data_IF_964874557572
#
_entry.id   IF_964874557572
#
_cell.length_a   1.000
_cell.length_b   1.000
_cell.length_c   1.000
_cell.angle_alpha   90.00
_cell.angle_beta   90.00
_cell.angle_gamma   90.00
#
_symmetry.space_group_name_H-M   'P 1'
#
loop_
_entity.id
_entity.type
_entity.pdbx_description
1 polymer ?
#
# COMPACT_ATOMS: atom_id res chain seq x y z
N UNK A 1 -4.38 1.84 23.31
CA UNK A 1 -4.60 1.50 21.88
C UNK A 1 -5.34 1.63 21.39
N UNK A 2 -5.70 2.35 20.13
CA UNK A 2 -6.73 2.38 19.39
C UNK A 2 -6.87 1.30 18.15
N UNK A 3 -7.89 0.28 17.92
CA UNK A 3 -8.15 -0.77 17.08
C UNK A 3 -7.90 -0.06 15.56
N UNK A 4 -7.20 -0.49 15.10
CA UNK A 4 -7.16 -0.13 13.04
C UNK A 4 -8.22 -0.81 12.88
N UNK A 5 -8.95 0.02 11.31
CA UNK A 5 -10.14 -0.90 11.04
C UNK A 5 -9.84 -1.88 10.21
N UNK A 6 -11.06 -2.49 10.58
CA UNK A 6 -10.82 -3.78 9.68
C UNK A 6 -10.82 -3.73 8.24
N UNK A 7 -10.60 -3.91 7.48
CA UNK A 7 -11.03 -3.48 5.70
C UNK A 7 -11.62 -4.93 5.22
N UNK A 8 -12.61 -4.42 4.55
CA UNK A 8 -13.80 -4.85 4.29
C UNK A 8 -13.75 -4.31 2.69
N UNK A 9 -14.99 -5.23 1.83
CA UNK A 9 -15.15 -4.62 0.21
C UNK A 9 -15.77 -3.37 0.05
N UNK A 10 -16.38 -3.53 1.23
CA UNK A 10 -16.90 -1.63 1.48
C UNK A 10 -15.85 -0.15 1.88
N UNK A 11 -14.64 -0.96 1.83
CA UNK A 11 -13.62 0.15 1.68
C UNK A 11 -12.75 0.09 0.08
N UNK A 12 -12.68 1.66 0.20
CA UNK A 12 -11.46 1.82 -1.41
C UNK A 12 -10.31 2.45 -0.59
N UNK A 13 -9.62 2.20 -1.00
CA UNK A 13 -7.79 2.43 -0.38
C UNK A 13 -7.43 3.45 -1.56
N UNK A 14 -6.72 4.68 -0.89
CA UNK A 14 -6.03 5.89 -1.38
C UNK A 14 -4.81 5.53 -1.10
N UNK A 15 -3.56 5.09 -1.60
CA UNK A 15 -2.53 5.08 -0.99
C UNK A 15 -1.47 6.14 -2.15
N UNK A 16 -0.71 6.89 -1.16
CA UNK A 16 0.02 7.79 -1.85
C UNK A 16 1.59 6.88 -1.86
N UNK A 17 2.50 7.01 -2.93
CA UNK A 17 3.38 6.27 -3.12
C UNK A 17 4.88 6.50 -2.32
N UNK A 18 5.12 7.55 -2.69
CA UNK A 18 6.73 8.17 -2.21
C UNK A 18 6.51 8.71 -0.69
N UNK A 19 7.13 7.64 0.20
CA UNK A 19 7.03 8.06 1.59
C UNK A 19 6.38 7.91 2.43
N UNK A 20 5.22 7.26 1.62
CA UNK A 20 4.12 6.44 2.35
C UNK A 20 4.37 4.83 1.83
N UNK A 21 4.40 4.29 0.84
CA UNK A 21 4.85 2.81 0.33
C UNK A 21 6.49 2.67 0.27
N UNK A 22 7.00 3.64 -0.13
CA UNK A 22 8.54 3.81 -0.29
C UNK A 22 8.98 4.86 0.27
N UNK A 23 10.28 4.85 0.73
CA UNK A 23 10.71 5.63 1.72
C UNK A 23 11.24 7.01 0.11
N UNK A 24 11.01 8.14 0.92
CA UNK A 24 11.56 9.08 0.03
C UNK A 24 13.23 8.76 -0.27
N UNK A 25 13.49 8.90 -1.82
CA UNK A 25 14.79 8.98 -1.98
C UNK A 25 14.92 10.10 -2.75
N UNK A 26 16.30 10.68 -2.88
CA UNK A 26 17.19 12.09 -3.76
C UNK A 26 17.01 12.15 -5.19
N UNK A 27 16.55 11.16 -5.67
CA UNK A 27 16.69 10.90 -6.74
C UNK A 27 15.36 9.97 -7.35
N UNK A 28 14.57 9.66 -8.75
CA UNK A 28 13.59 8.75 -8.83
C UNK A 28 14.00 7.41 -8.49
N UNK A 29 15.21 7.10 -9.56
CA UNK A 29 15.91 5.90 -9.88
C UNK A 29 16.38 5.13 -8.56
N UNK A 30 16.94 5.87 -7.12
CA UNK A 30 16.82 5.19 -6.12
C UNK A 30 16.19 4.24 -5.33
N UNK A 31 14.88 4.94 -5.55
CA UNK A 31 13.49 4.56 -4.61
C UNK A 31 14.00 2.95 -4.93
N UNK A 32 13.54 2.33 -3.68
CA UNK A 32 13.53 0.82 -3.51
C UNK A 32 12.29 -0.05 -3.04
N UNK A 33 11.37 -0.50 -3.68
CA UNK A 33 10.53 -1.17 -3.61
C UNK A 33 11.02 -2.81 -2.52
N UNK A 34 10.38 -2.74 -1.39
CA UNK A 34 10.15 -3.80 -0.42
C UNK A 34 9.74 -5.18 -1.48
N UNK A 35 10.31 -6.03 -0.89
CA UNK A 35 10.02 -7.20 -1.73
C UNK A 35 8.68 -7.71 -1.01
N UNK A 36 8.21 -7.60 -0.55
CA UNK A 36 6.95 -7.45 0.05
C UNK A 36 5.54 -6.85 -0.82
N UNK A 37 5.71 -5.56 -1.10
CA UNK A 37 5.23 -4.63 -1.03
C UNK A 37 4.31 -4.89 -2.25
N UNK A 38 4.67 -5.16 -3.84
CA UNK A 38 3.89 -6.05 -4.68
C UNK A 38 2.85 -6.84 -4.55
N UNK A 39 3.31 -8.40 -3.47
CA UNK A 39 2.23 -9.28 -3.42
C UNK A 39 1.11 -8.77 -2.56
N UNK A 40 1.64 -7.84 -1.14
CA UNK A 40 0.75 -6.96 -0.30
C UNK A 40 -0.56 -6.62 -0.80
N UNK A 41 0.06 -5.57 -1.80
CA UNK A 41 -1.38 -4.70 -3.08
C UNK A 41 -1.91 -5.47 -3.90
N UNK A 42 -1.27 -6.84 -4.07
CA UNK A 42 -1.99 -7.71 -5.16
C UNK A 42 -3.17 -8.12 -4.09
N UNK A 43 -2.72 -8.88 -2.99
CA UNK A 43 -4.15 -9.34 -1.94
C UNK A 43 -5.09 -8.48 -1.33
N UNK A 44 -4.65 -6.71 -1.24
CA UNK A 44 -5.35 -6.01 -1.29
C UNK A 44 -6.40 -5.43 -2.20
N UNK A 45 -5.50 -5.53 -3.31
CA UNK A 45 -6.55 -5.22 -4.19
C UNK A 45 -7.71 -6.07 -4.59
N UNK A 46 -7.44 -8.04 -4.18
CA UNK A 46 -8.61 -9.02 -4.42
C UNK A 46 -9.16 -8.97 -3.39
N UNK A 47 -8.97 -8.50 -1.63
CA UNK A 47 -9.71 -8.23 -0.83
C UNK A 47 -10.74 -7.62 -0.95
N UNK A 48 -10.24 -5.96 -1.50
CA UNK A 48 -11.17 -4.91 -1.70
C UNK A 48 -12.31 -5.43 -3.20
N UNK A 49 -11.97 -6.58 -3.80
CA UNK A 49 -13.06 -6.49 -5.18
C UNK A 49 -12.34 -5.67 -6.14
N UNK A 50 -11.26 -4.73 -6.16
CA UNK A 50 -10.55 -3.80 -7.17
C UNK A 50 -10.83 -2.90 -6.55
N UNK A 51 -11.51 -2.26 -5.80
CA UNK A 51 -11.63 -0.76 -5.59
C UNK A 51 -10.54 -0.14 -4.65
#
# INVERSE_FOLDING_TARGET
>A
MQLLPILTTANALFLDFDGTLTELASRPEAVRIASGLVPTLSALHGHLGGA
#
